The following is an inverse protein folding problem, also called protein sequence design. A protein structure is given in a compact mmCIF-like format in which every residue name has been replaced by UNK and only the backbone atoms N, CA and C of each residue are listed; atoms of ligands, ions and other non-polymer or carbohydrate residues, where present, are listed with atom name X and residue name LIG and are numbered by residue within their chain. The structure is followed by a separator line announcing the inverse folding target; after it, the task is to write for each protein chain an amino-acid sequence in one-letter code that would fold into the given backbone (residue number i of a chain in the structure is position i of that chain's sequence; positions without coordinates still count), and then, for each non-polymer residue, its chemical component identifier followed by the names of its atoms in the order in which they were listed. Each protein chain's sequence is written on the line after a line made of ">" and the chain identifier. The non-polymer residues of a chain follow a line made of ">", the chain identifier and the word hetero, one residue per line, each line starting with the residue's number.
data_IF_401220602930
#
_entry.id   IF_401220602930
#
_cell.length_a   1.000
_cell.length_b   1.000
_cell.length_c   1.000
_cell.angle_alpha   90.00
_cell.angle_beta   90.00
_cell.angle_gamma   90.00
#
_symmetry.space_group_name_H-M   'P 1'
#
loop_
_entity.id
_entity.type
_entity.pdbx_description
1 polymer ?
#
# COMPACT_ATOMS: atom_id res chain seq x y z
N UNK A 1 16.90 14.07 -19.54
CA UNK A 1 15.95 13.93 -18.71
C UNK A 1 15.16 12.21 -18.04
N UNK A 2 15.43 12.82 -16.40
CA UNK A 2 15.21 11.36 -16.04
C UNK A 2 13.94 11.09 -15.46
N UNK A 3 12.96 10.14 -15.82
CA UNK A 3 11.76 10.09 -15.81
C UNK A 3 11.32 9.60 -14.12
N UNK A 4 10.49 9.65 -14.07
CA UNK A 4 9.83 9.58 -12.54
C UNK A 4 9.23 8.28 -12.63
N UNK A 5 9.18 7.66 -11.44
CA UNK A 5 8.32 6.32 -11.28
C UNK A 5 7.01 6.63 -11.07
N UNK A 6 5.79 6.25 -11.82
CA UNK A 6 4.71 6.80 -12.22
C UNK A 6 3.60 6.33 -10.57
N UNK A 7 3.33 7.14 -9.80
CA UNK A 7 2.16 7.05 -8.88
C UNK A 7 0.98 6.05 -9.12
N UNK A 8 0.46 5.98 -10.37
CA UNK A 8 -0.30 5.32 -11.14
C UNK A 8 0.07 4.17 -10.99
N UNK A 9 1.29 3.77 -11.06
CA UNK A 9 1.98 2.17 -11.46
C UNK A 9 2.16 1.80 -10.03
N UNK A 10 2.16 2.62 -8.79
CA UNK A 10 2.56 2.06 -7.56
C UNK A 10 0.97 1.16 -7.28
N UNK A 11 -0.09 2.35 -7.80
CA UNK A 11 -1.38 2.23 -6.77
C UNK A 11 -2.12 0.82 -7.70
N UNK A 12 -1.76 0.66 -9.27
CA UNK A 12 -2.23 -0.62 -9.53
C UNK A 12 -1.23 -2.12 -9.08
N UNK A 13 0.08 -1.94 -9.06
CA UNK A 13 0.89 -2.92 -8.29
C UNK A 13 0.54 -3.59 -6.68
N UNK A 14 0.05 -1.99 -5.91
CA UNK A 14 0.22 -2.80 -4.68
C UNK A 14 -1.62 -3.13 -4.96
N UNK A 15 -2.73 -2.74 -5.32
CA UNK A 15 -3.62 -3.56 -5.70
C UNK A 15 -4.01 -4.60 -5.92
N UNK A 16 -2.99 -4.93 -7.27
CA UNK A 16 -3.06 -6.51 -8.23
C UNK A 16 -2.31 -7.55 -6.98
N UNK A 17 -1.68 -6.90 -5.80
CA UNK A 17 -0.54 -7.66 -4.91
C UNK A 17 -2.09 -8.31 -4.29
N UNK A 18 -2.40 -7.15 -3.09
CA UNK A 18 -3.60 -7.59 -2.33
C UNK A 18 -5.06 -8.19 -2.85
N UNK A 19 -5.07 -8.00 -4.07
CA UNK A 19 -6.38 -8.96 -5.18
C UNK A 19 -5.45 -10.45 -5.24
N UNK A 20 -4.41 -10.58 -5.35
CA UNK A 20 -4.17 -11.84 -5.70
C UNK A 20 -3.83 -12.56 -4.40
N UNK A 21 -3.67 -12.34 -3.78
CA UNK A 21 -3.08 -12.84 -1.78
C UNK A 21 -4.07 -12.75 -1.06
N UNK A 22 -5.35 -11.62 -1.09
CA UNK A 22 -6.77 -12.09 -0.15
C UNK A 22 -7.80 -12.11 -1.41
N UNK A 23 -8.50 -12.50 -0.58
CA UNK A 23 -10.20 -12.50 -1.24
C UNK A 23 -10.88 -10.80 -1.10
N UNK A 24 -10.03 -9.97 -0.93
CA UNK A 24 -10.34 -8.81 -0.52
C UNK A 24 -10.35 -7.64 -1.92
N UNK A 25 -11.59 -7.22 -2.64
CA UNK A 25 -11.24 -5.76 -3.49
C UNK A 25 -10.55 -5.01 -2.90
N UNK A 26 -9.40 -4.46 -3.80
CA UNK A 26 -8.53 -3.06 -3.41
C UNK A 26 -8.71 -1.86 -4.22
N UNK A 27 -9.79 -1.22 -3.70
CA UNK A 27 -10.31 0.11 -4.75
C UNK A 27 -8.77 1.18 -4.75
N UNK A 28 -9.14 2.26 -5.33
CA UNK A 28 -8.58 3.77 -5.66
C UNK A 28 -9.60 4.24 -4.79
N UNK A 29 -10.71 4.38 -5.84
CA UNK A 29 -11.75 5.37 -5.29
C UNK A 29 -13.04 3.97 -4.96
N UNK A 30 -13.15 4.54 -3.48
CA UNK A 30 -14.17 3.40 -3.05
C UNK A 30 -15.42 3.74 -3.55
N UNK A 31 -16.33 2.91 -4.37
CA UNK A 31 -17.79 3.19 -4.68
C UNK A 31 -19.00 3.10 -3.90
N UNK A 32 -19.51 3.56 -4.06
CA UNK A 32 -20.98 3.92 -3.19
C UNK A 32 -21.52 2.65 -2.39
N UNK A 33 -21.40 1.78 -3.01
CA UNK A 33 -22.34 0.18 -2.99
C UNK A 33 -21.25 -0.46 -2.75
N UNK A 34 -19.93 -0.28 -2.75
CA UNK A 34 -18.84 -1.33 -2.20
C UNK A 34 -19.53 -2.12 -0.48
N UNK A 35 -18.98 -3.50 -0.68
CA UNK A 35 -19.81 -4.48 0.08
C UNK A 35 -18.39 -4.58 0.73
N UNK A 36 -18.45 -4.22 1.99
CA UNK A 36 -17.45 -5.39 3.43
C UNK A 36 -17.72 -6.63 3.69
N UNK A 37 -16.25 -7.27 3.64
CA UNK A 37 -14.99 -6.39 3.85
C UNK A 37 -13.94 -5.70 2.40
N UNK A 38 -13.31 -5.16 2.82
CA UNK A 38 -12.91 -4.30 1.29
C UNK A 38 -11.54 -3.59 1.62
N UNK A 39 -10.74 -3.10 1.03
CA UNK A 39 -9.64 -2.49 1.25
C UNK A 39 -9.46 -1.51 0.43
N UNK A 40 -8.62 -0.26 0.16
CA UNK A 40 -8.62 0.85 -0.60
C UNK A 40 -7.64 1.50 0.25
N UNK A 41 -6.83 1.96 -1.13
CA UNK A 41 -4.95 2.55 -0.95
C UNK A 41 -5.41 4.32 -1.33
N UNK A 42 -3.84 5.21 -0.42
CA UNK A 42 -3.89 6.26 -0.69
C UNK A 42 -2.31 6.45 -0.53
N UNK A 43 -1.68 6.93 -1.45
CA UNK A 43 -0.43 7.40 -1.16
C UNK A 43 -0.64 8.81 -0.77
N UNK A 44 0.30 8.58 0.29
CA UNK A 44 -0.08 9.87 1.39
C UNK A 44 1.15 10.65 1.64
N UNK A 45 2.50 9.90 1.42
CA UNK A 45 3.66 10.56 0.95
C UNK A 45 4.57 10.61 -0.24
N UNK A 46 5.40 11.24 -0.38
CA UNK A 46 6.55 10.75 -1.39
C UNK A 46 7.68 11.90 -1.28
N UNK A 47 8.72 11.22 -0.33
CA UNK A 47 9.95 12.22 -0.27
C UNK A 47 11.30 11.58 -0.91
N UNK A 48 12.11 12.24 -1.16
CA UNK A 48 13.01 12.20 -1.70
C UNK A 48 14.20 12.11 -0.97
N UNK A 49 14.52 11.02 -1.23
CA UNK A 49 15.88 10.28 -0.23
C UNK A 49 17.26 9.88 -0.70
N UNK A 50 17.39 10.40 -1.96
CA UNK A 50 18.86 10.17 -2.48
C UNK A 50 19.72 9.87 -2.03
N UNK A 51 20.66 9.13 -2.37
CA UNK A 51 22.00 8.85 -1.98
C UNK A 51 23.60 9.34 -2.98
N UNK A 52 24.77 8.78 -2.71
CA UNK A 52 25.90 9.06 -3.81
C UNK A 52 25.41 8.32 -4.93
N UNK A 53 24.69 7.64 -4.91
CA UNK A 53 24.38 6.78 -6.64
C UNK A 53 23.78 6.61 -7.20
N UNK A 54 22.38 6.61 -6.18
CA UNK A 54 20.84 6.22 -6.85
C UNK A 54 20.23 7.52 -7.21
N UNK A 55 19.26 7.51 -7.59
CA UNK A 55 17.84 8.59 -7.36
C UNK A 55 16.75 7.91 -6.69
N UNK A 56 16.18 8.20 -5.83
CA UNK A 56 15.56 7.34 -4.97
C UNK A 56 14.06 8.27 -4.43
N UNK A 57 13.23 7.72 -4.61
CA UNK A 57 12.18 8.11 -3.27
C UNK A 57 11.41 7.41 -2.57
N UNK A 58 11.13 7.31 -1.61
CA UNK A 58 10.55 6.72 -0.65
C UNK A 58 8.76 6.85 -0.39
N UNK A 59 7.74 6.29 -0.93
CA UNK A 59 6.42 5.97 -1.18
C UNK A 59 5.50 5.78 -0.23
N UNK A 60 5.32 6.73 0.83
CA UNK A 60 4.45 6.05 1.96
C UNK A 60 2.90 5.67 1.56
N UNK A 61 2.21 4.39 1.56
CA UNK A 61 0.91 4.16 0.99
C UNK A 61 0.28 3.57 2.13
N UNK A 62 -0.60 4.05 2.46
CA UNK A 62 -2.24 3.64 3.61
C UNK A 62 -2.80 2.52 3.02
N UNK A 63 -2.80 2.07 3.27
CA UNK A 63 -3.62 0.35 3.35
C UNK A 63 -5.16 0.59 3.82
N UNK A 64 -6.24 1.41 3.64
CA UNK A 64 -7.51 1.16 4.64
C UNK A 64 -8.26 -0.25 5.12
N UNK A 65 -8.29 -1.08 5.41
CA UNK A 65 -8.95 -2.02 5.91
C UNK A 65 -10.30 -1.80 6.53
N UNK A 66 -11.29 -2.10 5.90
CA UNK A 66 -12.62 -2.07 6.03
C UNK A 66 -13.53 -3.99 6.64
N UNK A 67 -13.97 -3.68 7.67
CA UNK A 67 -14.18 -5.19 8.07
C UNK A 67 -15.77 -4.67 7.94
N UNK A 68 -16.90 -5.69 7.89
CA UNK A 68 -17.85 -6.02 8.35
C UNK A 68 -18.45 -5.47 9.77
N UNK A 69 -19.49 -4.82 9.78
CA UNK A 69 -20.39 -4.46 10.89
C UNK A 69 -20.58 -5.61 12.06
N UNK A 70 -19.30 -5.21 13.28
CA UNK A 70 -19.70 -6.32 14.29
C UNK A 70 -19.02 -5.67 15.27
N UNK A 71 -19.51 -6.49 16.59
CA UNK A 71 -19.14 -5.72 18.24
C UNK A 71 -17.79 -6.27 18.43
N UNK A 72 -17.45 -7.04 17.35
CA UNK A 72 -15.70 -8.42 17.91
C UNK A 72 -14.83 -7.45 16.79
N UNK A 73 -13.74 -7.36 17.46
CA UNK A 73 -12.23 -7.20 16.46
C UNK A 73 -11.61 -8.32 16.08
N UNK A 74 -12.32 -9.57 16.28
CA UNK A 74 -11.18 -10.37 15.41
C UNK A 74 -11.39 -10.61 13.77
N UNK A 75 -12.65 -9.93 13.09
CA UNK A 75 -12.64 -10.34 12.32
C UNK A 75 -11.71 -8.74 11.28
N UNK A 76 -11.50 -7.65 11.98
CA UNK A 76 -10.67 -6.67 11.04
C UNK A 76 -9.04 -7.21 11.75
N UNK A 77 -8.67 -7.97 13.01
CA UNK A 77 -7.63 -8.31 13.21
C UNK A 77 -6.91 -9.56 11.79
N UNK A 78 -8.31 -10.31 11.48
CA UNK A 78 -7.63 -11.38 10.75
C UNK A 78 -7.55 -10.52 9.27
N UNK A 79 -8.21 -9.57 8.93
CA UNK A 79 -8.12 -8.95 7.57
C UNK A 79 -6.73 -8.19 7.73
N UNK A 80 -6.64 -7.58 8.96
CA UNK A 80 -5.13 -7.17 8.68
C UNK A 80 -3.92 -7.73 8.53
N UNK A 81 -4.06 -8.70 9.26
CA UNK A 81 -3.18 -9.82 9.09
C UNK A 81 -2.91 -10.37 7.67
N UNK A 82 -4.30 -10.61 6.80
CA UNK A 82 -4.13 -11.16 5.54
C UNK A 82 -3.52 -10.11 4.78
N UNK A 83 -3.49 -8.55 4.85
CA UNK A 83 -3.14 -8.04 4.51
C UNK A 83 -1.42 -7.56 4.53
N UNK A 84 -1.06 -7.94 5.80
CA UNK A 84 0.10 -7.67 6.30
C UNK A 84 1.00 -9.29 5.58
N UNK A 85 0.41 -10.19 5.54
CA UNK A 85 0.77 -11.36 4.59
C UNK A 85 0.79 -11.50 3.21
N UNK A 86 0.02 -10.53 2.79
CA UNK A 86 -0.21 -10.07 1.31
C UNK A 86 1.31 -9.36 0.53
N UNK A 87 0.89 -8.51 1.15
CA UNK A 87 2.51 -7.61 1.32
C UNK A 87 3.89 -7.95 2.03
N UNK A 88 3.87 -9.15 2.33
CA UNK A 88 5.59 -10.09 2.21
C UNK A 88 6.13 -10.50 0.82
N UNK A 89 5.14 -10.15 0.13
CA UNK A 89 5.65 -10.72 -1.89
C UNK A 89 5.79 -9.16 -1.77
N UNK A 90 7.12 -8.81 -2.51
CA UNK A 90 7.72 -7.82 -3.31
C UNK A 90 6.11 -7.27 -4.47
N UNK A 91 6.06 -5.75 -4.23
CA UNK A 91 5.33 -5.83 -5.49
C UNK A 91 6.12 -5.61 -6.69
N UNK A 92 5.47 -5.57 -8.41
CA UNK A 92 6.44 -5.61 -9.18
C UNK A 92 6.81 -4.48 -9.67
N UNK A 93 7.81 -4.18 -10.12
CA UNK A 93 8.03 -2.45 -10.53
C UNK A 93 8.93 -2.83 -12.23
N UNK A 94 7.82 -2.19 -13.10
CA UNK A 94 8.73 -1.93 -14.63
C UNK A 94 10.08 -1.28 -14.37
N UNK A 95 11.28 -2.17 -15.39
CA UNK A 95 12.49 -1.01 -16.10
C UNK A 95 11.59 0.15 -16.40
N UNK A 96 12.31 1.09 -16.01
CA UNK A 96 14.20 0.94 -15.40
C UNK A 96 13.90 1.27 -13.78
N UNK A 97 12.78 0.90 -13.30
CA UNK A 97 12.43 1.32 -11.81
C UNK A 97 12.97 0.30 -11.43
N UNK A 98 13.68 0.02 -9.93
CA UNK A 98 13.56 -0.86 -9.13
C UNK A 98 13.43 -0.72 -7.39
N UNK A 99 12.43 -1.41 -7.60
CA UNK A 99 12.42 -1.43 -5.97
C UNK A 99 13.28 -2.09 -4.88
N UNK A 100 13.71 -0.79 -4.02
CA UNK A 100 15.10 -1.44 -3.15
C UNK A 100 14.04 -1.87 -1.59
N UNK A 101 13.47 -1.66 -1.59
CA UNK A 101 13.15 -1.90 0.11
C UNK A 101 11.62 -1.80 -0.09
N UNK A 102 10.71 -2.99 0.63
CA UNK A 102 9.38 -2.84 0.91
C UNK A 102 9.55 -3.44 2.18
N UNK A 103 8.49 -1.89 2.94
CA UNK A 103 8.86 -2.41 4.54
C UNK A 103 7.13 -2.13 5.21
N UNK A 104 7.09 -2.54 6.18
CA UNK A 104 5.73 -2.78 6.93
C UNK A 104 6.12 -2.00 8.17
N UNK A 105 5.34 -1.15 7.67
CA UNK A 105 5.74 0.38 9.47
C UNK A 105 4.31 0.08 10.47
N UNK A 106 3.65 -1.44 10.16
CA UNK A 106 2.75 -1.76 11.09
C UNK A 106 1.26 -0.87 11.06
N UNK A 107 0.78 -1.04 12.18
CA UNK A 107 -1.07 -0.61 12.04
C UNK A 107 -0.81 0.42 12.82
N UNK A 108 -1.51 1.28 12.30
CA UNK A 108 -1.40 3.01 12.89
C UNK A 108 -2.88 2.86 13.56
N UNK A 109 -4.27 3.04 13.05
CA UNK A 109 -5.67 2.32 14.44
C UNK A 109 -6.37 2.30 13.72
N UNK A 110 -7.65 1.64 14.56
CA UNK A 110 -8.80 0.83 14.30
C UNK A 110 -9.40 1.87 15.00
N UNK A 111 -10.53 1.82 14.16
CA UNK A 111 -11.83 2.95 14.61
C UNK A 111 -12.79 2.13 14.29
N UNK A 112 -13.82 2.66 14.95
CA UNK A 112 -15.91 2.39 14.37
C UNK A 112 -15.93 3.23 13.36
N UNK A 113 -16.49 3.11 12.47
CA UNK A 113 -17.42 3.88 11.59
C UNK A 113 -18.85 3.98 12.41
N UNK A 114 -19.64 5.34 11.32
CA UNK A 114 -20.60 5.43 11.61
C UNK A 114 -21.74 4.30 11.17
N UNK A 115 -21.16 3.31 10.48
CA UNK A 115 -21.76 2.10 10.04
C UNK A 115 -21.75 1.36 10.64
N UNK A 116 -21.21 1.37 11.60
CA UNK A 116 -20.73 0.09 12.74
C UNK A 116 -19.73 -0.56 12.24
N UNK A 117 -19.11 -0.52 10.57
CA UNK A 117 -18.05 -0.83 10.32
C UNK A 117 -16.57 -0.79 11.17
N UNK A 118 -15.82 -1.81 11.02
CA UNK A 118 -14.25 -1.56 11.79
C UNK A 118 -13.38 -0.79 10.64
N UNK A 119 -12.51 0.08 10.83
CA UNK A 119 -11.58 0.56 9.95
C UNK A 119 -9.84 0.69 10.56
N UNK A 120 -9.09 -0.41 9.87
CA UNK A 120 -7.80 0.10 10.14
C UNK A 120 -7.01 0.37 9.12
N UNK A 121 -6.19 0.86 9.81
CA UNK A 121 -5.11 1.64 8.27
C UNK A 121 -3.68 0.84 8.85
N UNK A 122 -3.26 0.44 7.57
CA UNK A 122 -2.18 0.06 7.77
C UNK A 122 -1.03 0.16 6.93
N UNK A 123 0.28 0.43 7.28
CA UNK A 123 1.59 1.28 6.54
C UNK A 123 1.99 1.15 6.01
N UNK A 124 2.63 1.18 4.96
CA UNK A 124 3.98 0.45 4.04
C UNK A 124 4.47 1.76 3.47
N UNK A 125 5.49 1.37 3.22
CA UNK A 125 6.99 2.29 2.17
C UNK A 125 7.41 1.08 1.93
N UNK A 126 7.73 2.50 0.02
CA UNK A 126 8.02 1.35 -0.71
C UNK A 126 9.33 2.47 -1.50
N UNK A 127 10.76 2.03 -1.52
CA UNK A 127 11.99 2.72 -1.54
C UNK A 127 11.61 2.32 -2.91
N UNK A 128 11.58 3.29 -3.88
CA UNK A 128 11.96 2.70 -5.61
C UNK A 128 12.69 3.83 -5.94
N UNK A 129 14.35 3.53 -6.62
CA UNK A 129 15.06 3.83 -7.46
C UNK A 129 14.69 4.16 -8.69
N UNK A 130 14.41 5.39 -9.12
CA UNK A 130 14.38 6.04 -10.72
C UNK A 130 15.34 6.24 -11.43
N UNK A 131 16.86 6.05 -10.95
CA UNK A 131 18.05 6.58 -11.54
C UNK A 131 19.18 6.24 -10.97
N UNK A 132 20.59 6.13 -11.61
CA UNK A 132 21.82 6.09 -10.79
C UNK A 132 22.22 7.67 -11.31
N UNK A 133 23.51 7.57 -10.26
CA UNK A 133 24.03 9.48 -10.76
C UNK A 133 25.24 8.42 -11.03
N UNK A 134 26.12 9.04 -12.26
CA UNK A 134 26.49 8.37 -13.13
C UNK A 134 27.46 9.65 -12.52
N UNK A 135 28.99 9.00 -11.78
CA UNK A 135 30.46 9.82 -12.14
C UNK A 135 31.35 9.57 -13.21
N UNK A 136 31.66 10.71 -13.57
CA UNK A 136 32.51 10.54 -14.80
C UNK A 136 33.94 11.09 -14.34
#
# INVERSE_FOLDING_TARGET
>A
MLKQFPLTELVKEVQANIQKNTDMKCYDVVPKDAVSPFTYIQVVNVENVDNKTMFMKNHEVWIHVIADSTQSSVPIYKLVQAVEEAMTEDITIPDPFNLIMQTDEGMQTIQDEETGEKHAIVVFKFLIAYGFKTKI
#
